data_IF_979704184772
#
_entry.id   IF_979704184772
#
_cell.length_a   1.000
_cell.length_b   1.000
_cell.length_c   1.000
_cell.angle_alpha   90.00
_cell.angle_beta   90.00
_cell.angle_gamma   90.00
#
_symmetry.space_group_name_H-M   'P 1'
#
loop_
_entity.id
_entity.type
_entity.pdbx_description
1 polymer ?
#
# COMPACT_ATOMS: atom_id res chain seq x y z
N UNK A 1 23.77 8.43 29.96
CA UNK A 1 23.45 7.70 29.07
C UNK A 1 22.62 8.27 27.93
N UNK A 2 23.68 9.18 27.17
CA UNK A 2 22.85 9.12 25.50
C UNK A 2 22.10 8.41 25.10
N UNK A 3 20.99 8.37 25.23
CA UNK A 3 19.69 7.55 24.30
C UNK A 3 20.55 7.51 22.87
N UNK A 4 21.36 6.56 22.51
CA UNK A 4 21.53 5.94 20.78
C UNK A 4 20.01 6.25 20.24
N UNK A 5 19.89 7.45 19.42
CA UNK A 5 18.73 7.79 17.87
C UNK A 5 18.72 6.54 17.37
N UNK A 6 17.48 6.11 17.36
CA UNK A 6 17.20 5.45 15.99
C UNK A 6 17.53 5.57 14.51
N UNK A 7 17.86 5.34 13.56
CA UNK A 7 18.51 5.56 12.30
C UNK A 7 17.54 4.82 10.97
N UNK A 8 16.93 5.58 10.25
CA UNK A 8 16.06 4.49 9.49
C UNK A 8 17.21 4.39 8.70
N UNK A 9 16.26 3.46 8.11
CA UNK A 9 17.56 3.14 7.07
C UNK A 9 17.68 3.53 5.25
N UNK A 10 17.68 3.58 4.15
CA UNK A 10 17.86 4.51 2.92
C UNK A 10 16.80 3.84 2.41
N UNK A 11 16.20 2.28 2.42
CA UNK A 11 15.46 1.53 1.77
C UNK A 11 14.06 1.51 2.47
N UNK A 12 14.26 1.76 3.85
CA UNK A 12 13.00 1.41 4.96
C UNK A 12 11.18 1.03 4.07
N UNK A 13 11.15 2.13 2.86
CA UNK A 13 9.89 2.38 2.73
C UNK A 13 9.93 1.04 1.64
N UNK A 14 10.98 0.76 1.01
CA UNK A 14 10.67 -0.26 0.20
C UNK A 14 10.64 -1.62 0.71
N UNK A 15 11.27 -1.96 2.27
CA UNK A 15 10.88 -2.98 2.67
C UNK A 15 10.02 -3.33 3.18
N UNK A 16 9.40 -2.08 3.63
CA UNK A 16 7.62 -2.36 4.40
C UNK A 16 6.79 -2.80 2.96
N UNK A 17 7.02 -2.04 2.02
CA UNK A 17 6.15 -1.99 0.65
C UNK A 17 6.28 -3.65 0.33
N UNK A 18 7.45 -4.09 0.32
CA UNK A 18 7.90 -5.36 -0.25
C UNK A 18 6.71 -6.86 0.45
N UNK A 19 7.21 -6.29 2.27
CA UNK A 19 6.17 -7.27 3.08
C UNK A 19 4.73 -7.49 2.92
N UNK A 20 4.21 -5.98 2.80
CA UNK A 20 3.21 -5.73 2.83
C UNK A 20 1.99 -6.12 1.31
N UNK A 21 3.08 -6.03 0.22
CA UNK A 21 2.96 -6.59 -1.38
C UNK A 21 2.66 -8.12 -0.89
N UNK A 22 3.88 -8.65 -0.69
CA UNK A 22 4.21 -10.27 -0.07
C UNK A 22 2.81 -10.73 0.35
N UNK A 23 2.80 -10.45 1.62
CA UNK A 23 1.57 -10.74 2.59
C UNK A 23 0.16 -10.94 1.94
N UNK A 24 -0.10 -9.30 1.38
CA UNK A 24 -1.59 -9.72 0.52
C UNK A 24 -1.62 -10.25 -0.08
N UNK A 25 -0.59 -10.82 -1.28
CA UNK A 25 -1.09 -11.41 -2.26
C UNK A 25 -0.73 -12.69 -2.06
N UNK A 26 -0.10 -13.17 -0.78
CA UNK A 26 0.09 -14.99 -0.09
C UNK A 26 -1.16 -15.09 0.11
N UNK A 27 -2.00 -14.18 1.07
CA UNK A 27 -3.60 -14.30 0.73
C UNK A 27 -3.94 -14.66 0.38
N UNK A 28 -4.19 -13.97 -0.96
CA UNK A 28 -5.43 -13.55 -2.33
C UNK A 28 -4.69 -15.17 -3.13
N UNK A 29 -3.60 -15.15 -2.88
CA UNK A 29 -3.10 -16.78 -3.98
C UNK A 29 -3.50 -17.96 -3.09
N UNK A 30 -3.64 -17.72 -1.68
CA UNK A 30 -3.73 -19.36 -0.89
C UNK A 30 -4.44 -19.59 -1.08
N UNK A 31 -5.64 -18.68 -1.01
CA UNK A 31 -7.33 -18.52 -0.81
C UNK A 31 -7.83 -19.30 -2.55
N UNK A 32 -7.40 -18.36 -3.45
CA UNK A 32 -7.43 -18.88 -4.76
C UNK A 32 -6.98 -19.94 -4.84
N UNK A 33 -6.33 -20.15 -4.48
CA UNK A 33 -5.99 -21.49 -4.91
C UNK A 33 -6.49 -22.88 -3.68
N UNK A 34 -6.83 -22.82 -2.70
CA UNK A 34 -7.71 -23.60 -1.51
C UNK A 34 -8.98 -23.71 -2.14
N UNK A 35 -9.40 -22.59 -3.13
CA UNK A 35 -11.02 -22.68 -3.55
C UNK A 35 -11.01 -23.59 -4.71
N UNK A 36 -10.28 -23.14 -5.61
CA UNK A 36 -9.94 -24.32 -6.87
C UNK A 36 -10.05 -25.43 -6.57
N UNK A 37 -9.27 -26.09 -5.83
CA UNK A 37 -8.61 -27.31 -5.03
C UNK A 37 -9.64 -28.03 -4.40
N UNK A 38 -10.71 -27.32 -3.52
CA UNK A 38 -11.32 -27.90 -2.53
C UNK A 38 -10.97 -28.30 -1.36
N UNK A 39 -10.53 -27.08 -0.73
CA UNK A 39 -9.57 -27.47 0.77
C UNK A 39 -8.98 -28.77 0.58
N UNK A 40 -7.64 -28.65 0.26
CA UNK A 40 -7.21 -30.46 0.35
C UNK A 40 -6.51 -30.15 1.40
N UNK A 41 -6.67 -31.26 2.33
CA UNK A 41 -5.66 -31.76 3.49
C UNK A 41 -4.32 -32.28 3.50
N UNK A 42 -3.61 -31.53 3.83
CA UNK A 42 -2.13 -32.28 3.88
C UNK A 42 -2.02 -32.37 4.75
N UNK A 43 -1.87 -34.41 5.46
CA UNK A 43 -2.17 -35.06 6.59
C UNK A 43 -2.84 -36.42 6.64
N UNK A 44 -3.01 -36.68 7.74
CA UNK A 44 -3.79 -38.31 7.62
C UNK A 44 -5.09 -38.00 8.97
N UNK A 45 -5.66 -38.84 9.07
CA UNK A 45 -6.97 -38.57 9.61
C UNK A 45 -6.69 -38.39 11.26
N UNK A 46 -5.23 -38.31 12.24
CA UNK A 46 -4.88 -37.68 12.86
C UNK A 46 -4.13 -36.60 13.33
N UNK A 47 -3.72 -36.33 11.95
CA UNK A 47 -2.45 -35.02 12.27
C UNK A 47 -2.89 -34.55 10.60
N UNK A 48 -3.10 -32.69 11.14
CA UNK A 48 -2.90 -32.09 9.65
C UNK A 48 -2.17 -30.90 10.19
N UNK A 49 -1.32 -30.98 8.91
CA UNK A 49 -0.09 -29.78 8.78
C UNK A 49 -0.79 -28.49 8.03
N UNK A 50 -0.96 -27.06 9.08
CA UNK A 50 -2.00 -26.44 8.81
C UNK A 50 -0.45 -25.74 8.41
N UNK A 51 -1.20 -24.64 7.49
CA UNK A 51 0.05 -24.11 6.23
C UNK A 51 0.41 -22.74 7.10
N UNK A 52 -0.27 -22.11 8.56
CA UNK A 52 0.52 -21.55 9.32
C UNK A 52 2.02 -21.75 10.16
N UNK A 53 1.78 -23.44 9.86
CA UNK A 53 3.25 -23.68 10.50
C UNK A 53 4.60 -23.20 9.47
N UNK A 54 3.89 -23.54 8.35
CA UNK A 54 5.07 -22.98 6.81
C UNK A 54 5.33 -21.77 7.10
N UNK A 55 4.12 -21.13 7.46
CA UNK A 55 4.11 -19.36 7.71
C UNK A 55 5.00 -19.12 8.77
N UNK A 56 4.78 -19.49 9.78
CA UNK A 56 5.70 -19.05 11.27
C UNK A 56 7.13 -19.91 11.07
N UNK A 57 7.42 -21.26 9.73
CA UNK A 57 8.84 -21.25 10.00
C UNK A 57 9.36 -20.34 8.83
N UNK A 58 8.99 -19.27 7.77
CA UNK A 58 9.23 -18.58 6.65
C UNK A 58 9.50 -17.13 7.16
N UNK A 59 8.59 -17.11 8.08
CA UNK A 59 8.74 -15.45 8.89
C UNK A 59 9.90 -15.63 9.70
N UNK A 60 10.31 -17.08 10.75
CA UNK A 60 11.61 -17.26 11.18
C UNK A 60 12.80 -17.39 9.93
N UNK A 61 12.79 -17.91 9.25
CA UNK A 61 13.81 -17.81 8.04
C UNK A 61 14.53 -16.21 8.13
N UNK A 62 13.32 -15.84 7.53
CA UNK A 62 12.96 -14.05 7.26
C UNK A 62 13.75 -13.06 8.65
N UNK A 63 13.63 -13.12 9.66
CA UNK A 63 14.58 -12.71 10.57
C UNK A 63 15.37 -13.23 11.11
N UNK A 64 15.67 -14.49 10.98
CA UNK A 64 17.07 -14.76 10.84
C UNK A 64 18.34 -14.40 9.73
N UNK A 65 17.86 -14.09 8.82
CA UNK A 65 18.88 -13.71 7.72
C UNK A 65 19.66 -12.60 7.93
N UNK A 66 18.70 -11.53 8.43
CA UNK A 66 19.40 -9.99 8.22
C UNK A 66 20.16 -10.40 10.06
N UNK A 67 20.29 -11.05 10.38
CA UNK A 67 21.14 -11.37 12.29
C UNK A 67 22.34 -12.28 11.57
N UNK A 68 22.08 -13.44 10.44
CA UNK A 68 23.52 -13.62 10.14
C UNK A 68 23.92 -12.97 8.85
N UNK A 69 23.38 -12.49 7.82
CA UNK A 69 23.91 -11.50 6.81
C UNK A 69 23.97 -10.27 6.87
N UNK A 70 24.81 -9.28 6.53
CA UNK A 70 25.57 -7.93 6.78
C UNK A 70 25.02 -7.51 5.16
N UNK A 71 24.90 -8.62 4.00
CA UNK A 71 24.50 -7.65 2.78
C UNK A 71 23.02 -6.81 2.33
N UNK A 72 23.55 -5.68 2.10
CA UNK A 72 22.08 -5.07 2.01
C UNK A 72 20.61 -5.76 1.42
N UNK A 73 21.16 -6.89 0.25
CA UNK A 73 20.07 -7.38 -0.62
C UNK A 73 19.35 -8.32 0.79
N UNK A 74 20.05 -8.72 1.47
CA UNK A 74 19.00 -9.62 2.06
C UNK A 74 17.98 -9.57 3.30
N UNK A 75 17.97 -7.81 3.33
CA UNK A 75 16.70 -6.63 3.72
C UNK A 75 15.74 -7.71 2.85
N UNK A 76 15.71 -7.31 1.16
CA UNK A 76 14.66 -7.13 0.50
C UNK A 76 14.02 -9.22 0.59
N UNK A 77 15.21 -9.92 0.79
CA UNK A 77 14.95 -11.20 0.43
C UNK A 77 13.96 -11.44 2.58
N UNK A 78 14.67 -10.48 3.33
CA UNK A 78 13.99 -10.55 4.34
C UNK A 78 12.03 -10.52 5.05
N UNK A 79 12.44 -8.83 3.76
CA UNK A 79 10.86 -8.42 3.65
C UNK A 79 9.74 -9.25 3.31
N UNK A 80 10.80 -9.87 1.74
CA UNK A 80 9.51 -10.89 1.29
C UNK A 80 9.22 -12.02 1.63
N UNK A 81 10.08 -12.84 2.19
CA UNK A 81 9.85 -13.72 3.30
C UNK A 81 8.46 -13.53 4.34
N UNK A 82 8.95 -12.63 5.41
CA UNK A 82 8.12 -12.23 6.16
C UNK A 82 7.14 -11.97 5.57
N UNK A 83 6.99 -11.63 4.17
CA UNK A 83 5.95 -11.01 4.11
C UNK A 83 4.92 -12.08 3.56
N UNK A 84 5.26 -13.29 3.27
CA UNK A 84 5.38 -14.58 2.76
C UNK A 84 4.64 -15.29 3.78
N UNK A 85 5.45 -15.40 4.98
CA UNK A 85 5.41 -16.29 5.55
C UNK A 85 3.94 -15.85 6.56
N UNK A 86 4.03 -14.04 6.69
CA UNK A 86 2.70 -13.64 7.80
C UNK A 86 1.27 -13.91 6.70
N UNK A 87 1.61 -14.03 5.72
CA UNK A 87 0.52 -14.13 4.69
C UNK A 87 -0.29 -15.59 4.87
N UNK A 88 0.64 -16.82 5.18
CA UNK A 88 0.82 -17.83 5.07
C UNK A 88 -0.20 -18.05 6.97
N UNK A 89 0.14 -17.55 7.64
CA UNK A 89 0.23 -17.68 9.14
C UNK A 89 -1.23 -17.09 9.32
N UNK A 90 -1.34 -16.01 8.59
CA UNK A 90 -2.83 -15.16 8.82
C UNK A 90 -3.85 -15.39 8.17
N UNK A 91 -3.84 -16.20 6.99
CA UNK A 91 -4.71 -16.52 6.04
C UNK A 91 -5.28 -18.05 7.31
N UNK A 92 -5.08 -18.76 8.24
CA UNK A 92 -5.46 -19.49 8.92
C UNK A 92 -6.21 -18.63 10.37
N UNK A 93 -6.16 -17.63 10.79
CA UNK A 93 -6.02 -16.96 11.76
C UNK A 93 -7.60 -17.04 12.57
N UNK A 94 -8.51 -17.40 11.42
CA UNK A 94 -10.19 -18.15 12.09
C UNK A 94 -9.89 -19.06 13.10
N UNK A 95 -9.07 -20.31 12.26
CA UNK A 95 -8.75 -21.55 13.32
C UNK A 95 -8.44 -20.80 14.97
N UNK A 96 -7.81 -20.08 14.70
CA UNK A 96 -7.03 -19.49 15.77
C UNK A 96 -8.05 -18.96 17.17
N UNK A 97 -8.85 -18.23 16.35
CA UNK A 97 -9.93 -17.13 16.74
C UNK A 97 -11.14 -17.89 17.58
N UNK A 98 -11.37 -19.05 17.53
CA UNK A 98 -12.45 -19.79 17.69
C UNK A 98 -11.94 -21.16 18.59
N UNK A 99 -12.77 -21.93 19.28
CA UNK A 99 -12.82 -22.83 20.06
C UNK A 99 -12.59 -24.32 19.23
N UNK A 100 -13.46 -24.35 18.41
CA UNK A 100 -13.57 -25.41 17.54
C UNK A 100 -13.21 -25.48 15.88
N UNK A 101 -11.85 -24.16 15.80
CA UNK A 101 -11.20 -24.52 14.94
C UNK A 101 -11.87 -24.01 13.84
N UNK A 102 -12.45 -23.14 13.56
CA UNK A 102 -13.21 -22.48 12.12
C UNK A 102 -12.53 -21.88 11.30
N UNK A 103 -12.32 -22.46 10.16
CA UNK A 103 -11.30 -21.71 9.28
C UNK A 103 -12.12 -20.73 8.52
N UNK A 104 -13.57 -20.62 8.61
CA UNK A 104 -13.95 -19.77 7.66
C UNK A 104 -15.32 -18.74 8.88
N UNK A 105 -14.60 -18.48 9.97
CA UNK A 105 -14.65 -17.53 10.90
C UNK A 105 -14.68 -15.96 10.66
N UNK A 106 -16.12 -15.70 9.97
CA UNK A 106 -15.87 -14.47 9.50
C UNK A 106 -15.31 -13.22 10.05
N UNK A 107 -14.90 -13.27 11.81
CA UNK A 107 -14.48 -11.98 11.83
C UNK A 107 -12.70 -12.12 11.38
N UNK A 108 -12.05 -13.17 10.74
CA UNK A 108 -11.39 -13.11 10.33
C UNK A 108 -10.64 -12.28 9.82
N UNK A 109 -11.58 -12.23 8.36
CA UNK A 109 -10.91 -11.38 7.52
C UNK A 109 -11.02 -9.79 8.08
N UNK A 110 -11.60 -9.46 8.82
CA UNK A 110 -11.95 -8.19 9.65
C UNK A 110 -10.60 -7.94 10.31
N UNK A 111 -10.14 -9.11 11.14
CA UNK A 111 -8.67 -9.09 11.43
C UNK A 111 -7.55 -8.91 10.79
N UNK A 112 -7.44 -9.71 9.27
CA UNK A 112 -6.64 -9.34 8.32
C UNK A 112 -6.66 -8.07 7.93
N UNK A 113 -7.42 -7.55 7.47
CA UNK A 113 -7.42 -6.08 7.00
C UNK A 113 -7.18 -5.16 7.53
N UNK A 114 -7.44 -5.18 9.31
CA UNK A 114 -6.94 -4.09 10.04
C UNK A 114 -4.93 -4.21 10.41
N UNK A 115 -4.95 -5.59 10.96
CA UNK A 115 -3.24 -6.31 10.43
C UNK A 115 -2.32 -5.14 8.96
N UNK A 116 -3.23 -5.21 7.77
CA UNK A 116 -2.69 -4.79 6.55
C UNK A 116 -2.83 -3.40 6.51
N UNK A 117 -3.89 -2.19 7.10
CA UNK A 117 -4.01 -1.56 7.88
C UNK A 117 -3.03 -0.76 8.24
N UNK A 118 -2.77 -1.65 9.76
CA UNK A 118 -1.37 -1.34 10.44
C UNK A 118 -0.40 -1.06 9.41
N UNK A 119 -0.02 -2.16 8.78
CA UNK A 119 1.18 -2.15 7.92
C UNK A 119 1.30 -0.98 6.83
N UNK A 120 0.21 -0.86 6.15
CA UNK A 120 -0.07 0.87 5.44
C UNK A 120 0.17 1.83 6.31
N UNK A 121 -0.40 2.21 7.67
CA UNK A 121 -0.01 2.94 8.52
C UNK A 121 1.63 3.10 8.76
N UNK A 122 2.40 2.12 9.17
CA UNK A 122 3.72 1.82 8.91
C UNK A 122 4.24 2.45 7.57
N UNK A 123 4.30 1.27 6.82
CA UNK A 123 4.82 2.36 5.51
C UNK A 123 4.29 3.65 5.40
N UNK A 124 3.20 4.60 5.78
CA UNK A 124 3.41 5.88 5.43
C UNK A 124 4.07 7.07 6.86
N UNK A 125 4.23 6.47 7.41
CA UNK A 125 5.19 6.70 8.64
C UNK A 125 6.26 6.67 8.60
N UNK A 126 7.36 6.03 7.68
CA UNK A 126 8.31 5.40 7.74
C UNK A 126 8.88 6.70 6.43
N UNK A 127 7.86 7.32 5.44
CA UNK A 127 8.25 7.91 4.57
C UNK A 127 8.56 9.54 5.05
N UNK A 128 9.04 10.29 6.12
CA UNK A 128 8.54 11.45 6.62
C UNK A 128 9.95 11.82 7.03
N UNK A 129 10.66 13.24 5.83
CA UNK A 129 11.62 13.75 7.01
C UNK A 129 12.59 14.11 6.39
N UNK A 130 13.92 15.13 5.97
CA UNK A 130 15.01 15.36 5.21
C UNK A 130 15.93 14.39 6.61
N UNK A 131 16.86 13.60 6.35
CA UNK A 131 17.56 13.05 7.28
C UNK A 131 18.74 13.91 7.22
N UNK A 132 19.06 14.15 8.92
CA UNK A 132 19.69 14.96 9.55
C UNK A 132 21.18 14.32 9.09
N UNK A 133 22.46 15.15 9.12
CA UNK A 133 23.90 14.98 8.44
C UNK A 133 24.53 13.53 9.18
N UNK A 134 24.51 12.84 10.02
CA UNK A 134 24.49 11.82 11.14
C UNK A 134 23.35 10.58 10.17
N UNK A 135 22.52 10.69 9.70
CA UNK A 135 21.51 9.93 9.23
C UNK A 135 22.10 9.44 7.91
N UNK A 136 22.23 11.02 7.10
CA UNK A 136 23.13 10.65 5.85
C UNK A 136 24.29 10.00 5.81
N UNK A 137 25.14 10.13 6.87
CA UNK A 137 26.65 9.03 6.65
C UNK A 137 25.98 7.33 6.89
N UNK A 138 25.24 7.28 7.37
CA UNK A 138 24.78 5.66 8.13
C UNK A 138 24.48 5.39 6.54
N UNK A 139 23.20 6.28 5.95
CA UNK A 139 23.17 6.00 4.49
C UNK A 139 24.49 5.59 3.39
N UNK A 140 25.23 6.74 3.40
CA UNK A 140 26.43 6.35 2.49
C UNK A 140 27.56 4.98 2.79
N UNK A 141 27.60 5.07 4.23
CA UNK A 141 28.70 3.89 4.96
C UNK A 141 27.51 2.41 4.48
N UNK A 142 26.22 2.58 4.12
CA UNK A 142 25.42 1.22 3.90
C UNK A 142 25.46 1.23 2.08
N UNK A 143 25.59 2.18 1.68
CA UNK A 143 25.94 2.05 0.09
C UNK A 143 27.33 1.72 0.26
N UNK A 144 28.35 2.10 0.84
CA UNK A 144 29.69 1.86 0.36
C UNK A 144 29.78 -0.01 0.22
N UNK A 145 28.83 -0.68 0.53
CA UNK A 145 28.78 -2.31 0.57
C UNK A 145 29.02 -2.28 -0.84
N UNK A 146 28.11 -1.52 -1.86
CA UNK A 146 27.83 -1.87 -3.32
C UNK A 146 29.33 -1.63 -3.67
N UNK A 147 30.16 -1.12 -3.13
CA UNK A 147 31.77 -0.62 -3.91
C UNK A 147 32.33 -2.34 -3.41
N UNK A 148 31.90 -2.83 -1.98
CA UNK A 148 32.97 -4.38 -1.46
C UNK A 148 32.40 -4.88 -2.87
N UNK A 149 31.23 -5.15 -3.16
CA UNK A 149 30.23 -5.98 -3.65
C UNK A 149 30.70 -6.23 -5.21
N UNK A 150 30.72 -5.02 -5.34
CA UNK A 150 31.68 -4.87 -6.77
C UNK A 150 30.50 -4.48 -7.85
N UNK A 151 29.39 -3.91 -7.37
CA UNK A 151 27.82 -3.58 -7.84
C UNK A 151 27.81 -2.63 -8.27
N UNK A 152 28.14 -1.66 -7.30
CA UNK A 152 27.84 0.16 -7.79
C UNK A 152 27.84 0.59 -9.02
N UNK A 153 26.88 1.17 -9.62
CA UNK A 153 26.35 1.51 -10.50
C UNK A 153 26.43 3.32 -10.77
N UNK A 154 26.32 3.97 -12.11
CA UNK A 154 26.67 4.86 -11.98
C UNK A 154 25.81 6.12 -11.56
N UNK A 155 24.90 5.63 -11.32
CA UNK A 155 23.18 6.39 -10.53
C UNK A 155 23.80 6.31 -9.00
N UNK A 156 23.90 5.58 -8.75
CA UNK A 156 24.36 4.55 -6.70
C UNK A 156 25.49 5.88 -6.29
N UNK A 157 26.68 5.90 -7.58
CA UNK A 157 27.82 6.52 -7.24
C UNK A 157 27.45 8.27 -7.48
N UNK A 158 26.50 8.41 -8.11
CA UNK A 158 26.04 9.94 -8.40
C UNK A 158 25.35 10.49 -6.64
N UNK A 159 24.45 9.37 -6.51
CA UNK A 159 23.75 9.44 -5.60
C UNK A 159 24.78 9.76 -4.12
N UNK A 160 25.51 8.79 -4.31
CA UNK A 160 26.33 8.35 -3.05
C UNK A 160 27.37 10.19 -2.95
N UNK A 161 28.11 10.27 -4.08
CA UNK A 161 28.51 11.64 -4.17
C UNK A 161 27.77 13.22 -3.92
N UNK A 162 26.32 12.99 -4.14
CA UNK A 162 25.76 14.23 -3.48
C UNK A 162 25.37 14.16 -2.18
N UNK A 163 25.12 12.53 -1.77
CA UNK A 163 25.07 12.04 -0.73
C UNK A 163 25.98 13.03 0.58
N UNK A 164 27.49 12.45 0.15
CA UNK A 164 28.26 12.67 0.98
C UNK A 164 28.91 14.31 0.92
N UNK A 165 28.44 14.75 -0.02
CA UNK A 165 28.66 16.71 -0.45
C UNK A 165 27.67 17.41 0.09
N UNK A 166 26.70 16.77 0.61
CA UNK A 166 25.13 17.75 1.28
C UNK A 166 25.51 17.28 2.64
N UNK A 167 26.90 16.30 2.93
CA UNK A 167 27.34 16.06 4.57
C UNK A 167 28.50 17.06 4.52
N UNK A 168 29.26 18.05 4.04
CA UNK A 168 29.97 18.45 3.92
C UNK A 168 29.52 19.73 4.03
N UNK A 169 28.41 20.16 3.35
CA UNK A 169 28.11 21.55 3.30
C UNK A 169 27.51 22.17 4.08
N UNK A 170 26.83 21.30 5.05
CA UNK A 170 26.38 21.76 6.14
C UNK A 170 27.11 22.17 7.32
N UNK A 171 26.59 22.81 8.39
CA UNK A 171 27.36 23.06 9.63
C UNK A 171 26.95 22.03 10.54
N UNK A 172 27.81 20.89 10.74
CA UNK A 172 27.47 19.86 11.72
C UNK A 172 27.95 19.69 13.05
N UNK A 173 26.95 19.90 14.38
CA UNK A 173 27.66 19.64 15.87
C UNK A 173 28.71 18.84 15.88
N UNK A 174 29.01 17.58 14.62
CA UNK A 174 29.82 16.95 14.82
C UNK A 174 30.93 16.67 13.80
N UNK A 175 32.08 17.14 14.38
CA UNK A 175 33.50 17.24 13.80
C UNK A 175 33.78 16.09 12.63
N UNK A 176 33.80 15.37 13.85
CA UNK A 176 34.39 13.41 13.13
C UNK A 176 33.30 13.47 11.57
N UNK A 177 31.99 13.29 12.01
CA UNK A 177 31.10 12.98 10.69
C UNK A 177 32.12 13.83 9.35
N UNK A 178 31.99 15.13 9.67
CA UNK A 178 32.21 15.94 8.27
C UNK A 178 33.63 15.30 7.76
N UNK A 179 34.80 15.42 8.92
CA UNK A 179 36.06 14.79 8.25
C UNK A 179 35.73 13.02 7.78
N UNK A 180 34.64 12.39 8.25
CA UNK A 180 34.98 10.88 7.54
C UNK A 180 34.32 11.15 6.18
N UNK A 181 33.13 11.79 5.73
CA UNK A 181 32.31 12.59 5.12
C UNK A 181 33.39 13.01 3.90
N UNK A 182 34.36 13.65 4.28
CA UNK A 182 35.31 14.03 3.11
C UNK A 182 36.76 12.63 2.87
N UNK A 183 36.60 12.12 3.19
CA UNK A 183 37.59 10.82 3.14
C UNK A 183 36.87 9.76 2.45
N UNK A 184 35.81 9.24 2.57
CA UNK A 184 34.61 8.67 1.96
C UNK A 184 34.78 9.60 0.01
N UNK A 185 34.22 10.95 0.36
CA UNK A 185 34.04 11.55 -1.13
C UNK A 185 35.36 11.81 -1.85
N UNK A 186 36.65 11.73 -1.29
CA UNK A 186 38.27 11.52 -1.90
C UNK A 186 38.29 10.07 -2.27
N UNK A 187 37.53 8.73 -1.78
CA UNK A 187 37.69 7.50 -2.33
C UNK A 187 36.91 7.34 -3.04
N UNK A 188 35.35 7.70 -3.27
CA UNK A 188 34.66 7.28 -4.13
C UNK A 188 35.02 7.88 -5.53
N UNK A 189 35.08 9.08 -5.75
CA UNK A 189 35.39 9.67 -6.58
C UNK A 189 36.71 9.49 -7.15
N UNK A 190 37.62 9.03 -6.32
CA UNK A 190 39.05 8.49 -7.24
C UNK A 190 39.23 6.89 -7.51
N UNK A 191 38.98 6.36 -6.54
CA UNK A 191 39.47 4.77 -6.56
C UNK A 191 37.86 3.97 -6.56
N UNK A 192 36.45 4.27 -6.62
CA UNK A 192 35.73 3.82 -6.94
C UNK A 192 35.02 3.82 -8.18
N UNK A 193 35.51 2.46 -9.49
CA UNK A 193 34.70 1.94 -10.27
C UNK A 193 33.76 1.92 -10.31
N UNK A 194 32.80 2.47 -11.19
CA UNK A 194 31.44 2.30 -11.81
C UNK A 194 31.27 1.40 -12.73
N UNK A 195 30.23 0.39 -12.20
CA UNK A 195 29.77 -0.50 -13.61
C UNK A 195 28.92 -0.10 -14.02
N UNK A 196 28.96 -0.46 -15.69
CA UNK A 196 27.27 0.05 -16.36
C UNK A 196 26.10 -0.95 -16.18
N UNK A 197 25.12 0.24 -15.44
CA UNK A 197 24.09 -0.57 -15.75
C UNK A 197 23.42 -1.66 -16.83
N UNK A 198 23.74 -3.36 -16.95
CA UNK A 198 23.25 -3.60 -17.54
C UNK A 198 21.50 -4.19 -17.46
N UNK A 199 20.98 -3.05 -18.36
CA UNK A 199 19.74 -3.01 -17.84
C UNK A 199 19.17 -4.42 -18.85
N UNK A 200 18.37 -5.11 -18.32
CA UNK A 200 17.18 -6.73 -18.69
C UNK A 200 16.11 -6.07 -19.94
N UNK A 201 16.44 -6.80 -21.33
CA UNK A 201 15.74 -6.20 -22.19
C UNK A 201 14.27 -6.03 -21.69
N UNK A 202 14.15 -6.61 -20.70
CA UNK A 202 12.43 -6.52 -19.51
C UNK A 202 12.01 -5.03 -19.03
N UNK A 203 13.34 -4.34 -18.50
CA UNK A 203 13.39 -3.58 -17.62
C UNK A 203 13.49 -2.34 -18.78
N UNK A 204 14.36 -2.74 -19.95
CA UNK A 204 14.23 -1.55 -21.49
C UNK A 204 12.68 -1.47 -22.23
N UNK A 205 11.68 -2.77 -21.83
CA UNK A 205 10.16 -2.66 -21.80
C UNK A 205 9.28 -2.29 -20.85
N UNK A 206 9.34 -2.21 -19.56
CA UNK A 206 8.65 -1.92 -18.68
C UNK A 206 8.82 0.05 -18.53
N UNK A 207 10.18 0.09 -18.79
CA UNK A 207 10.72 1.45 -19.05
C UNK A 207 9.71 2.00 -19.88
N UNK A 208 9.71 2.22 -21.52
CA UNK A 208 9.12 2.07 -22.39
C UNK A 208 7.37 2.39 -22.01
N UNK A 209 7.16 0.62 -21.58
CA UNK A 209 6.00 1.20 -21.31
C UNK A 209 5.29 2.11 -20.59
N UNK A 210 6.32 2.66 -19.23
CA UNK A 210 5.73 3.30 -18.22
C UNK A 210 6.00 4.92 -19.21
N UNK A 211 7.30 5.17 -19.75
CA UNK A 211 6.91 6.47 -20.84
C UNK A 211 5.92 6.82 -21.57
N UNK A 212 5.76 5.76 -21.96
CA UNK A 212 4.46 6.16 -23.13
C UNK A 212 3.56 5.86 -22.09
N UNK A 213 2.64 5.37 -21.55
CA UNK A 213 1.96 5.50 -20.12
C UNK A 213 1.36 7.47 -19.79
N UNK A 214 2.67 7.08 -19.24
CA UNK A 214 3.00 8.95 -18.65
C UNK A 214 2.67 9.88 -19.89
N UNK A 215 2.76 9.47 -21.34
CA UNK A 215 3.28 10.49 -22.16
C UNK A 215 1.62 10.44 -22.76
N UNK A 216 1.21 9.39 -22.93
CA UNK A 216 0.37 9.44 -23.39
C UNK A 216 -1.68 8.77 -22.71
N UNK A 217 -1.36 8.36 -21.62
CA UNK A 217 -2.27 8.32 -20.71
C UNK A 217 -2.28 9.24 -19.62
N UNK A 218 -1.62 9.50 -19.12
CA UNK A 218 -1.07 10.46 -17.76
C UNK A 218 -1.67 12.12 -18.31
N UNK A 219 -2.29 12.56 -19.42
CA UNK A 219 -2.50 13.49 -19.84
C UNK A 219 -2.82 14.11 -18.22
N UNK A 220 -3.25 15.99 -17.97
CA UNK A 220 -3.71 16.57 -17.28
C UNK A 220 -5.70 16.04 -17.39
N UNK A 221 -6.01 15.90 -18.56
CA UNK A 221 -7.25 16.03 -19.12
C UNK A 221 -7.76 14.61 -18.91
N UNK A 222 -7.07 13.61 -19.76
CA UNK A 222 -8.01 12.11 -19.50
C UNK A 222 -7.31 11.59 -17.74
N UNK A 223 -6.53 12.15 -16.86
CA UNK A 223 -6.23 12.10 -15.42
C UNK A 223 -7.23 12.31 -14.73
N UNK A 224 -8.02 13.62 -14.86
CA UNK A 224 -9.05 14.37 -14.52
C UNK A 224 -10.24 13.80 -14.77
N UNK A 225 -10.67 13.17 -15.87
CA UNK A 225 -11.50 12.87 -16.48
C UNK A 225 -11.92 11.20 -15.67
N UNK A 226 -10.91 10.56 -15.66
CA UNK A 226 -10.66 8.91 -14.93
C UNK A 226 -11.08 9.25 -13.75
N UNK A 227 -10.21 10.10 -12.83
CA UNK A 227 -10.60 10.14 -11.55
C UNK A 227 -12.21 10.68 -11.71
N UNK A 228 -12.95 11.87 -12.32
CA UNK A 228 -14.22 11.64 -12.13
C UNK A 228 -15.16 10.56 -12.40
N UNK A 229 -14.54 9.86 -13.35
CA UNK A 229 -15.58 8.78 -14.24
C UNK A 229 -15.41 7.74 -12.82
N UNK A 230 -14.27 7.16 -11.90
CA UNK A 230 -13.88 6.30 -10.61
C UNK A 230 -14.91 7.07 -9.56
N UNK A 231 -14.94 8.17 -9.39
CA UNK A 231 -15.36 8.79 -8.27
C UNK A 231 -16.79 8.66 -8.49
N UNK A 232 -17.19 8.91 -9.63
CA UNK A 232 -18.58 8.28 -10.11
C UNK A 232 -19.43 7.18 -9.90
N UNK A 233 -18.25 6.10 -10.64
CA UNK A 233 -18.67 4.95 -10.20
C UNK A 233 -18.92 4.50 -9.26
N UNK A 234 -17.67 4.51 -8.41
CA UNK A 234 -17.87 4.31 -6.64
C UNK A 234 -19.26 4.85 -5.83
N UNK A 235 -19.49 6.03 -6.20
CA UNK A 235 -20.75 7.05 -5.82
C UNK A 235 -21.62 6.30 -6.30
N UNK A 236 -22.06 5.73 -7.31
CA UNK A 236 -22.61 5.12 -7.83
C UNK A 236 -23.05 3.67 -6.75
N UNK A 237 -22.01 2.80 -7.15
CA UNK A 237 -22.02 1.48 -5.90
C UNK A 237 -22.57 1.91 -4.77
N UNK A 238 -22.07 2.96 -3.56
CA UNK A 238 -22.41 3.36 -2.74
C UNK A 238 -24.15 3.89 -2.52
N UNK A 239 -24.61 4.95 -3.64
CA UNK A 239 -26.07 4.95 -3.66
C UNK A 239 -26.73 3.46 -3.96
N UNK A 240 -26.35 2.94 -4.71
CA UNK A 240 -27.22 1.19 -5.03
C UNK A 240 -28.12 0.96 -3.42
N UNK A 241 -26.78 0.63 -2.48
CA UNK A 241 -27.51 -0.12 -1.38
C UNK A 241 -28.49 1.00 -0.30
N UNK A 242 -28.20 2.47 -0.81
CA UNK A 242 -28.87 3.33 0.04
C UNK A 242 -30.10 3.28 -0.96
N UNK A 243 -30.99 3.19 -2.41
CA UNK A 243 -31.62 3.24 -3.03
C UNK A 243 -32.40 1.76 -2.72
N UNK A 244 -32.21 0.79 -2.95
CA UNK A 244 -32.25 -0.21 -2.24
C UNK A 244 -33.42 -0.28 -0.32
N UNK A 245 -32.42 0.18 0.11
CA UNK A 245 -32.98 0.41 1.42
C UNK A 245 -34.12 1.69 1.68
N UNK A 246 -34.33 2.48 0.79
CA UNK A 246 -35.13 3.89 1.04
C UNK A 246 -36.66 3.10 0.21
N UNK A 247 -36.50 1.96 -0.80
CA UNK A 247 -37.37 1.74 -1.18
C UNK A 247 -38.03 0.50 -1.07
N UNK A 248 -37.15 0.06 -0.23
CA UNK A 248 -38.23 -1.21 0.69
C UNK A 248 -38.74 -0.57 2.16
N UNK A 249 -37.92 0.45 2.42
CA UNK A 249 -38.40 1.72 3.70
C UNK A 249 -40.42 2.19 2.88
N UNK A 250 -40.13 2.44 1.74
CA UNK A 250 -41.36 3.24 0.97
C UNK A 250 -42.58 1.70 0.74
N UNK A 251 -42.11 0.72 0.60
CA UNK A 251 -43.57 -0.21 0.24
C UNK A 251 -43.72 -1.74 1.35
N UNK A 252 -44.34 -1.41 2.29
CA UNK A 252 -44.25 -2.02 3.86
C UNK A 252 -44.38 -3.70 3.48
N UNK A 253 -44.97 -4.09 2.49
CA UNK A 253 -45.14 -5.08 1.76
C UNK A 253 -43.89 -5.74 1.64
N UNK A 254 -43.09 -5.13 0.82
CA UNK A 254 -42.02 -5.56 0.23
C UNK A 254 -40.72 -5.95 1.15
N UNK A 255 -41.03 -5.17 2.31
CA UNK A 255 -40.23 -5.06 3.38
C UNK A 255 -39.51 -6.20 3.85
N UNK A 256 -40.72 -7.21 4.26
CA UNK A 256 -40.17 -8.45 4.67
C UNK A 256 -39.45 -9.33 3.49
N UNK A 257 -39.88 -8.99 2.00
CA UNK A 257 -39.18 -9.89 0.99
C UNK A 257 -37.59 -9.37 1.14
N UNK A 258 -37.31 -8.18 0.87
CA UNK A 258 -36.03 -7.20 1.46
C UNK A 258 -35.01 -7.56 2.17
N UNK A 259 -35.69 -7.78 3.61
CA UNK A 259 -35.20 -8.58 4.80
C UNK A 259 -34.67 -9.59 4.54
N UNK A 260 -35.63 -10.33 4.11
CA UNK A 260 -35.48 -11.40 3.76
C UNK A 260 -34.37 -11.84 2.98
N UNK A 261 -34.29 -11.12 1.81
CA UNK A 261 -33.23 -11.35 0.49
C UNK A 261 -31.63 -10.85 1.15
N UNK A 262 -31.53 -9.87 1.68
CA UNK A 262 -30.53 -9.63 2.79
C UNK A 262 -29.77 -10.60 3.60
N UNK A 263 -30.76 -11.56 4.85
CA UNK A 263 -30.53 -12.29 5.90
C UNK A 263 -30.15 -13.60 4.52
N UNK A 264 -30.35 -13.93 3.73
CA UNK A 264 -29.98 -14.61 2.90
C UNK A 264 -28.44 -14.27 2.38
N UNK A 265 -28.34 -13.29 1.54
CA UNK A 265 -27.43 -12.45 1.07
C UNK A 265 -26.25 -12.36 2.05
N UNK A 266 -26.30 -11.46 3.06
CA UNK A 266 -25.43 -11.39 3.90
C UNK A 266 -25.27 -12.71 4.81
N UNK A 267 -26.16 -13.70 5.11
CA UNK A 267 -26.07 -14.71 5.78
C UNK A 267 -26.09 -13.93 7.30
N UNK A 268 -27.17 -13.37 7.76
CA UNK A 268 -27.28 -12.84 9.03
C UNK A 268 -27.83 -13.65 9.83
N UNK A 269 -27.18 -14.01 11.40
CA UNK A 269 -27.29 -14.94 12.08
C UNK A 269 -27.76 -14.56 14.04
N UNK A 270 -28.03 -13.06 13.73
CA UNK A 270 -27.84 -12.48 15.66
C UNK A 270 -28.47 -11.38 14.83
N UNK A 271 -28.92 -10.81 16.01
CA UNK A 271 -29.10 -9.39 16.30
C UNK A 271 -28.32 -8.39 16.24
N UNK A 272 -27.34 -8.82 16.70
CA UNK A 272 -26.06 -8.11 17.09
C UNK A 272 -25.65 -7.59 15.61
N UNK A 273 -25.47 -8.93 14.64
CA UNK A 273 -25.17 -8.93 13.24
C UNK A 273 -25.95 -7.94 12.39
N UNK A 274 -27.14 -7.85 12.41
CA UNK A 274 -27.86 -6.90 11.92
C UNK A 274 -27.50 -5.10 12.28
N UNK A 275 -27.53 -4.79 13.76
CA UNK A 275 -27.07 -3.82 14.31
C UNK A 275 -25.54 -3.44 13.30
N UNK A 276 -24.66 -4.85 13.42
CA UNK A 276 -23.49 -4.10 12.84
C UNK A 276 -23.54 -3.76 11.36
N UNK A 277 -24.47 -3.91 10.78
CA UNK A 277 -24.46 -4.40 9.30
C UNK A 277 -25.76 -3.18 8.55
N UNK A 278 -26.31 -2.47 9.44
CA UNK A 278 -26.87 -1.30 9.38
C UNK A 278 -26.16 0.04 9.85
N UNK A 279 -24.88 -0.36 10.51
CA UNK A 279 -23.88 0.96 11.19
C UNK A 279 -23.32 0.60 10.13
N UNK A 280 -22.49 -0.67 9.34
CA UNK A 280 -21.92 -0.40 8.01
C UNK A 280 -22.21 0.20 6.50
N UNK A 281 -23.77 0.20 6.87
CA UNK A 281 -24.13 1.19 5.33
C UNK A 281 -24.67 2.36 5.87
N UNK A 282 -25.32 2.92 6.63
CA UNK A 282 -25.39 4.34 7.69
C UNK A 282 -23.83 4.52 7.23
N UNK A 283 -22.72 4.03 7.69
CA UNK A 283 -21.22 4.73 7.21
C UNK A 283 -21.14 4.30 5.40
N UNK A 284 -20.89 3.79 4.77
CA UNK A 284 -21.44 3.38 3.43
C UNK A 284 -22.03 4.91 2.89
N UNK A 285 -23.24 4.98 3.42
CA UNK A 285 -23.89 6.09 3.39
C UNK A 285 -23.29 7.29 3.26
N UNK A 286 -22.66 7.84 4.02
CA UNK A 286 -21.74 9.03 4.61
C UNK A 286 -20.57 9.06 3.70
N UNK A 287 -20.01 8.08 3.05
CA UNK A 287 -18.96 8.00 2.03
C UNK A 287 -19.98 8.28 0.59
N UNK A 288 -21.11 7.81 0.40
CA UNK A 288 -21.28 7.91 -1.00
C UNK A 288 -21.72 9.29 -1.12
N UNK A 289 -22.53 9.90 0.48
CA UNK A 289 -22.66 11.60 0.02
C UNK A 289 -20.96 12.37 0.20
N UNK A 290 -20.00 11.85 0.68
CA UNK A 290 -18.66 12.69 0.19
C UNK A 290 -18.27 12.52 -0.79
N UNK A 291 -18.60 11.59 -1.67
CA UNK A 291 -17.94 11.71 -2.85
C UNK A 291 -19.04 12.06 -3.69
N UNK A 292 -20.68 12.10 -3.62
CA UNK A 292 -21.33 12.93 -4.60
C UNK A 292 -21.09 14.60 -4.50
N UNK A 293 -20.49 14.61 -3.57
CA UNK A 293 -20.25 16.73 -2.89
C UNK A 293 -18.99 16.15 -3.57
N UNK A 294 -17.99 15.34 -3.69
CA UNK A 294 -17.02 15.62 -4.34
C UNK A 294 -17.47 15.94 -6.16
N UNK A 295 -18.30 15.01 -6.43
CA UNK A 295 -18.17 15.04 -8.22
C UNK A 295 -19.03 16.12 -8.31
N UNK A 296 -19.80 16.75 -7.19
CA UNK A 296 -20.48 18.36 -7.80
C UNK A 296 -19.44 19.47 -7.35
N UNK A 297 -18.55 19.37 -6.80
CA UNK A 297 -17.21 20.98 -6.78
C UNK A 297 -16.23 20.12 -8.27
N UNK A 298 -15.89 19.05 -8.72
CA UNK A 298 -15.55 18.78 -9.41
C UNK A 298 -16.18 19.41 -11.00
N UNK A 299 -17.41 19.32 -11.25
CA UNK A 299 -18.33 20.07 -12.01
C UNK A 299 -18.21 21.01 -12.27
N UNK A 300 -18.06 22.11 -10.93
CA UNK A 300 -17.66 23.09 -10.51
C UNK A 300 -16.36 23.73 -10.90
N UNK A 301 -15.54 22.80 -11.25
CA UNK A 301 -13.97 23.04 -11.21
C UNK A 301 -13.52 23.26 -10.04
N UNK A 302 -14.01 22.88 -8.90
CA UNK A 302 -13.58 23.56 -7.13
C UNK A 302 -12.30 21.86 -7.12
N UNK A 303 -11.74 21.69 -7.61
CA UNK A 303 -11.04 20.61 -7.66
C UNK A 303 -10.28 20.08 -6.95
N UNK A 304 -9.31 21.41 -5.71
CA UNK A 304 -8.84 20.93 -4.61
C UNK A 304 -9.88 20.67 -3.36
N UNK A 305 -10.82 20.99 -3.71
CA UNK A 305 -11.74 20.76 -2.79
C UNK A 305 -12.56 19.50 -2.96
N UNK A 306 -12.77 19.06 -4.22
CA UNK A 306 -13.71 18.28 -5.01
C UNK A 306 -12.42 16.99 -4.05
N UNK A 307 -10.99 16.96 -4.57
CA UNK A 307 -10.26 16.00 -4.05
C UNK A 307 -10.42 15.65 -2.75
N UNK A 308 -10.11 17.21 -1.75
CA UNK A 308 -10.44 16.78 -0.04
C UNK A 308 -11.48 16.17 0.00
N UNK A 309 -12.76 16.24 -0.06
CA UNK A 309 -14.14 15.47 0.12
C UNK A 309 -13.84 14.23 -0.47
N UNK A 310 -13.15 13.88 -1.56
CA UNK A 310 -13.15 12.46 -1.89
C UNK A 310 -11.90 11.65 -1.23
N UNK A 311 -11.07 12.19 -1.13
CA UNK A 311 -10.15 11.28 0.11
C UNK A 311 -10.78 11.20 1.15
N UNK A 312 -11.63 12.79 2.12
CA UNK A 312 -11.82 12.59 2.97
C UNK A 312 -12.64 11.11 3.45
N UNK A 313 -13.63 10.74 2.42
CA UNK A 313 -14.87 9.44 2.07
C UNK A 313 -14.26 8.69 2.29
N UNK A 314 -13.20 8.59 0.87
CA UNK A 314 -12.12 7.05 0.70
C UNK A 314 -11.37 6.90 1.77
N UNK A 315 -10.80 7.66 2.83
CA UNK A 315 -10.37 7.27 4.02
C UNK A 315 -11.14 6.84 5.06
N UNK A 316 -12.39 7.56 4.74
CA UNK A 316 -13.03 6.73 6.03
C UNK A 316 -13.49 5.48 5.64
N UNK A 317 -13.79 5.16 4.20
CA UNK A 317 -14.25 3.96 3.39
C UNK A 317 -12.99 3.14 4.27
N UNK A 318 -12.06 2.90 3.54
CA UNK A 318 -10.67 1.99 4.01
C UNK A 318 -10.39 1.78 5.76
N UNK A 319 -10.85 2.71 6.47
CA UNK A 319 -10.58 2.64 7.72
C UNK A 319 -11.75 2.21 8.57
N UNK A 320 -12.89 2.52 7.85
CA UNK A 320 -14.23 1.50 8.59
C UNK A 320 -15.06 0.92 8.34
N UNK A 321 -15.53 1.23 7.13
CA UNK A 321 -16.53 0.63 6.18
C UNK A 321 -15.82 -0.42 5.55
N UNK A 322 -14.91 -0.56 5.03
CA UNK A 322 -14.04 -1.75 4.39
C UNK A 322 -13.82 -2.72 5.91
N UNK A 323 -13.52 -2.77 6.68
CA UNK A 323 -13.40 -3.43 7.77
C UNK A 323 -14.75 -4.26 8.37
N UNK A 324 -15.85 -3.24 8.40
CA UNK A 324 -17.10 -4.04 8.70
C UNK A 324 -17.35 -4.77 7.04
N UNK A 325 -17.11 -4.37 6.13
CA UNK A 325 -17.52 -5.15 4.76
C UNK A 325 -16.65 -6.62 4.73
N UNK A 326 -15.28 -6.20 5.17
CA UNK A 326 -14.60 -7.63 4.91
C UNK A 326 -15.26 -8.69 6.03
N UNK A 327 -16.17 -8.27 7.14
CA UNK A 327 -16.75 -9.20 8.04
C UNK A 327 -17.87 -10.03 7.14
N UNK A 328 -18.79 -9.01 6.47
CA UNK A 328 -20.00 -9.71 5.93
C UNK A 328 -19.33 -10.39 4.35
N UNK A 329 -18.75 -9.69 3.87
CA UNK A 329 -18.61 -9.92 1.71
C UNK A 329 -16.87 -9.90 2.16
N UNK A 330 -16.32 -10.80 1.89
CA UNK A 330 -14.80 -10.83 1.76
C UNK A 330 -14.33 -10.45 0.56
N UNK A 331 -14.68 -11.13 -0.66
CA UNK A 331 -13.85 -10.95 -1.53
C UNK A 331 -14.73 -9.75 -2.55
N UNK A 332 -15.87 -9.32 -2.40
CA UNK A 332 -16.07 -7.73 -2.72
C UNK A 332 -15.70 -6.81 -1.54
N UNK A 333 -15.29 -6.86 -0.32
CA UNK A 333 -14.52 -5.67 0.25
C UNK A 333 -13.28 -5.89 0.01
N UNK A 334 -12.31 -7.13 -0.79
CA UNK A 334 -11.17 -7.16 -1.61
C UNK A 334 -11.47 -5.86 -2.83
N UNK A 335 -12.31 -6.40 -3.54
CA UNK A 335 -11.94 -5.29 -4.87
C UNK A 335 -12.57 -4.25 -4.51
N UNK A 336 -13.73 -3.44 -3.38
CA UNK A 336 -13.37 -2.28 -2.88
C UNK A 336 -12.38 -1.72 -2.34
N UNK A 337 -11.54 -2.23 -1.75
CA UNK A 337 -10.37 -1.52 -0.62
C UNK A 337 -9.58 -1.09 -1.52
N UNK A 338 -9.31 -2.19 -2.97
CA UNK A 338 -8.17 -2.13 -3.94
C UNK A 338 -8.75 -0.95 -4.91
N UNK A 339 -9.92 -0.83 -4.86
CA UNK A 339 -10.53 0.28 -6.20
C UNK A 339 -10.22 2.00 -5.01
N UNK A 340 -10.25 1.60 -3.67
CA UNK A 340 -10.19 2.51 -2.69
C UNK A 340 -8.93 3.05 -3.01
N UNK A 341 -8.03 2.12 -2.54
CA UNK A 341 -6.79 2.67 -2.23
C UNK A 341 -6.04 3.19 -4.24
N UNK A 342 -6.55 2.44 -5.15
CA UNK A 342 -5.76 2.94 -6.44
C UNK A 342 -6.66 4.48 -6.45
N UNK A 343 -7.75 5.13 -6.28
CA UNK A 343 -8.82 6.10 -6.33
C UNK A 343 -8.06 7.26 -5.45
N UNK A 344 -7.39 6.80 -4.01
CA UNK A 344 -6.82 7.57 -3.26
C UNK A 344 -5.55 8.11 -3.88
N UNK A 345 -4.23 6.64 -4.45
CA UNK A 345 -3.86 6.91 -4.65
C UNK A 345 -3.57 8.12 -6.38
N UNK A 346 -4.46 7.56 -7.36
CA UNK A 346 -4.74 8.81 -8.10
C UNK A 346 -4.86 10.09 -8.04
N UNK A 347 -6.10 10.21 -7.24
CA UNK A 347 -5.90 11.50 -6.12
C UNK A 347 -4.87 12.42 -5.80
N UNK A 348 -4.22 11.71 -5.24
CA UNK A 348 -2.92 12.23 -4.41
C UNK A 348 -1.80 12.81 -5.44
N UNK A 349 -1.88 12.04 -6.82
CA UNK A 349 -1.06 11.67 -7.64
C UNK A 349 -1.61 12.81 -8.65
N UNK A 350 -2.60 13.38 -8.56
CA UNK A 350 -3.24 14.44 -9.78
C UNK A 350 -3.48 15.60 -8.72
N UNK A 351 -3.06 15.43 -7.36
CA UNK A 351 -3.10 16.86 -6.52
C UNK A 351 -1.37 17.11 -6.73
N UNK A 352 -0.73 16.13 -6.26
CA UNK A 352 0.57 16.88 -6.22
C UNK A 352 1.16 17.11 -7.72
N UNK A 353 1.05 16.50 -9.08
CA UNK A 353 1.50 16.64 -10.45
C UNK A 353 1.07 17.86 -10.89
N UNK A 354 -0.25 18.08 -11.01
CA UNK A 354 -1.07 19.33 -11.42
C UNK A 354 -1.47 20.55 -10.94
N UNK A 355 -1.73 20.06 -9.29
CA UNK A 355 -2.18 21.35 -8.58
C UNK A 355 -1.64 22.10 -8.09
N UNK A 356 -0.24 21.36 -6.81
CA UNK A 356 0.66 22.08 -6.12
C UNK A 356 1.72 22.65 -7.00
N UNK A 357 2.41 21.77 -8.05
CA UNK A 357 3.27 22.20 -8.93
C UNK A 357 2.69 22.91 -9.86
N UNK A 358 2.31 24.32 -9.94
CA UNK A 358 1.71 25.41 -10.74
C UNK A 358 1.88 25.18 -12.05
N UNK A 359 1.68 24.35 -12.82
CA UNK A 359 1.90 23.99 -14.42
C UNK A 359 0.46 25.68 -15.37
N UNK A 360 1.82 26.60 -15.49
CA UNK A 360 1.57 27.61 -16.12
C UNK A 360 1.57 27.01 -17.76
N UNK A 361 0.66 26.51 -18.40
CA UNK A 361 1.68 26.40 -19.65
C UNK A 361 2.12 27.65 -20.37
N UNK A 362 3.46 27.03 -20.90
CA UNK A 362 4.28 27.72 -21.53
C UNK A 362 3.00 28.60 -22.87
N UNK A 363 3.10 30.02 -22.54
CA UNK A 363 2.18 30.50 -23.49
C UNK A 363 3.08 30.08 -24.84
N UNK A 364 2.89 29.39 -26.41
CA UNK A 364 2.94 29.25 -27.13
C UNK A 364 3.01 30.72 -28.18
N UNK A 365 4.40 31.23 -28.06
CA UNK A 365 5.03 32.56 -28.58
C UNK A 365 4.67 32.15 -30.25
N UNK A 366 3.59 33.45 -30.34
CA UNK A 366 3.15 33.56 -31.51
C UNK A 366 4.30 33.13 -32.89
N UNK A 367 4.38 32.85 -33.91
CA UNK A 367 5.15 32.86 -34.97
C UNK A 367 5.57 33.56 -35.16
N UNK A 368 7.34 34.82 -35.19
CA UNK A 368 7.34 36.15 -35.70
C UNK A 368 7.13 35.66 -37.47
N UNK A 369 6.55 36.34 -37.86
CA UNK A 369 6.89 36.56 -39.10
C UNK A 369 7.82 37.22 -39.62
#
# INVERSE_FOLDING_TARGET
MRFRRLIERKRAANYIFTLLLAFVATILLTRLFLSLTGYPQIGNERLHIAHVLWGGLIVAVGAALPLIFSNTFILEVSALLSGIGLGLFFDEVGKFLTQDNDYFFRPAASVIYVLFLLGVYIYVSVRRGEPDPQTRLYHALAAMQEIVDGDLDVREKEELEELLNSIIGEETDIPDVRELAKELLEFVQHQADAVPVRSSPLEESIRRAVRWVDSHLLTPTATRWLLIGSTAFLTLLALLDIVELLHAIGHPDEISRFVQEWIVEVSLTSAQETVWFVVMLSLKSIVGLALLIALALFAFRRDEAAISFALGGLLLSITLVNVLLFYFKQFTASVYAMADFTLIAGLNFYKRRYLQTGHRPARRSPPKK
#
